data_IF_083534688073
#
_entry.id   IF_083534688073
#
_cell.length_a   1.000
_cell.length_b   1.000
_cell.length_c   1.000
_cell.angle_alpha   90.00
_cell.angle_beta   90.00
_cell.angle_gamma   90.00
#
_symmetry.space_group_name_H-M   'P 1'
#
loop_
_entity.id
_entity.type
_entity.pdbx_description
1 polymer ?
#
# COMPACT_ATOMS: atom_id res chain seq x y z
N UNK A 1 0.02 -53.41 4.57
CA UNK A 1 -0.48 -52.29 4.85
C UNK A 1 -0.17 -51.09 5.62
N UNK A 2 0.63 -50.43 4.43
CA UNK A 2 1.30 -49.04 4.72
C UNK A 2 0.67 -48.18 4.58
N UNK A 3 0.13 -47.44 5.67
CA UNK A 3 -0.25 -46.19 5.91
C UNK A 3 0.50 -45.14 5.97
N UNK A 4 0.74 -44.80 4.42
CA UNK A 4 1.46 -43.72 4.10
C UNK A 4 1.24 -42.72 4.84
N UNK A 5 1.27 -41.92 6.16
CA UNK A 5 1.03 -40.87 6.41
C UNK A 5 2.42 -39.47 6.47
N UNK A 6 2.63 -39.39 4.88
CA UNK A 6 3.68 -38.52 4.55
C UNK A 6 2.51 -36.99 5.33
N UNK A 7 2.98 -37.10 6.41
CA UNK A 7 2.86 -35.75 7.01
C UNK A 7 3.95 -35.04 6.61
N UNK A 8 3.20 -33.48 5.80
CA UNK A 8 4.39 -32.59 5.01
C UNK A 8 5.36 -32.27 5.80
N UNK A 9 6.79 -32.48 5.23
CA UNK A 9 8.11 -31.79 6.00
C UNK A 9 7.47 -30.17 6.00
N UNK A 10 6.59 -29.82 5.08
CA UNK A 10 6.20 -28.49 5.51
C UNK A 10 5.30 -28.18 6.55
N UNK A 11 4.23 -29.31 7.20
CA UNK A 11 3.40 -28.66 8.13
C UNK A 11 4.19 -28.97 9.69
N UNK A 12 5.26 -29.50 9.82
CA UNK A 12 5.94 -29.99 10.72
C UNK A 12 7.52 -29.02 11.18
N UNK A 13 7.38 -27.83 9.84
CA UNK A 13 8.65 -26.67 10.13
C UNK A 13 7.54 -25.10 10.51
N UNK A 14 6.10 -25.41 9.97
CA UNK A 14 5.06 -24.14 10.08
C UNK A 14 4.90 -24.60 11.55
N UNK A 15 4.24 -25.69 12.09
CA UNK A 15 4.34 -25.92 13.43
C UNK A 15 5.05 -25.71 14.32
N UNK A 16 6.33 -25.92 14.40
CA UNK A 16 7.49 -26.07 15.00
C UNK A 16 7.58 -24.46 15.15
N UNK A 17 7.66 -23.42 13.87
CA UNK A 17 7.73 -21.94 13.96
C UNK A 17 6.63 -20.88 14.97
N UNK A 18 5.88 -21.69 14.48
CA UNK A 18 4.35 -21.49 15.38
C UNK A 18 4.33 -21.58 17.29
N UNK A 19 4.80 -22.72 17.11
CA UNK A 19 5.17 -22.76 18.31
C UNK A 19 6.57 -22.77 19.27
N UNK A 20 7.50 -21.91 18.42
CA UNK A 20 9.23 -20.96 18.58
C UNK A 20 8.30 -19.79 19.17
N UNK A 21 7.73 -19.03 17.92
CA UNK A 21 6.97 -17.88 18.26
C UNK A 21 6.59 -17.41 19.37
N UNK A 22 5.40 -18.43 20.04
CA UNK A 22 4.73 -18.40 21.10
C UNK A 22 5.58 -18.70 22.36
N UNK A 23 6.41 -18.90 22.25
CA UNK A 23 7.24 -19.07 23.51
C UNK A 23 9.10 -18.29 22.96
N UNK A 24 8.74 -17.64 22.42
CA UNK A 24 9.61 -16.47 22.10
C UNK A 24 9.33 -14.99 21.21
N UNK A 25 8.33 -14.56 21.97
CA UNK A 25 7.62 -13.05 22.17
C UNK A 25 8.43 -11.91 21.92
N UNK A 26 9.33 -11.92 22.83
CA UNK A 26 10.02 -10.54 22.93
C UNK A 26 11.56 -10.88 21.62
N UNK A 27 12.01 -12.05 21.24
CA UNK A 27 12.77 -11.95 20.19
C UNK A 27 12.28 -11.87 18.69
N UNK A 28 10.58 -11.88 18.53
CA UNK A 28 9.64 -11.96 17.58
C UNK A 28 9.89 -10.44 17.57
N UNK A 29 9.73 -9.05 18.46
CA UNK A 29 9.52 -8.39 18.51
C UNK A 29 10.48 -7.54 17.97
N UNK A 30 11.96 -7.75 19.16
CA UNK A 30 12.82 -7.37 18.46
C UNK A 30 13.10 -7.82 17.07
N UNK A 31 13.15 -8.85 16.85
CA UNK A 31 13.65 -8.61 15.22
C UNK A 31 12.19 -8.28 14.47
N UNK A 32 10.99 -7.86 14.88
CA UNK A 32 10.39 -7.16 13.81
C UNK A 32 10.73 -5.17 13.72
N UNK A 33 10.75 -5.19 15.35
CA UNK A 33 11.64 -3.40 15.15
C UNK A 33 12.86 -3.33 14.27
N UNK A 34 13.40 -4.49 14.44
CA UNK A 34 15.18 -4.31 13.93
C UNK A 34 15.10 -3.78 12.20
N UNK A 35 13.37 -4.71 11.42
CA UNK A 35 13.68 -4.62 10.17
C UNK A 35 13.37 -3.09 9.91
N UNK A 36 13.96 -2.52 9.13
CA UNK A 36 13.97 -1.39 8.30
C UNK A 36 12.60 -1.20 7.67
N UNK A 37 11.88 -0.15 8.29
CA UNK A 37 10.28 0.12 7.61
C UNK A 37 10.67 0.60 6.01
N UNK A 38 11.71 1.22 5.98
CA UNK A 38 11.75 1.74 4.24
C UNK A 38 12.08 0.49 3.63
N UNK A 39 12.94 -0.22 3.22
CA UNK A 39 13.36 -1.69 3.06
C UNK A 39 11.97 -2.34 2.52
N UNK A 40 11.49 -2.81 3.90
CA UNK A 40 9.86 -3.26 3.60
C UNK A 40 9.28 -2.82 2.47
N UNK A 41 8.86 -1.35 3.07
CA UNK A 41 8.57 -0.56 2.11
C UNK A 41 8.37 -0.76 0.50
N UNK A 42 9.87 -0.31 0.38
CA UNK A 42 10.18 -0.03 -0.98
C UNK A 42 10.12 -1.77 -1.73
N UNK A 43 10.39 -3.09 -0.80
CA UNK A 43 9.94 -4.19 -1.48
C UNK A 43 8.22 -4.66 -1.72
N UNK A 44 7.74 -3.96 -0.94
CA UNK A 44 6.48 -3.89 -1.43
C UNK A 44 5.84 -3.01 -2.85
N UNK A 45 6.29 -2.00 -2.48
CA UNK A 45 6.12 -1.07 -3.87
C UNK A 45 6.33 -1.93 -5.11
N UNK A 46 7.80 -2.33 -5.14
CA UNK A 46 8.38 -2.95 -6.15
C UNK A 46 7.53 -4.43 -6.81
N UNK A 47 7.27 -5.50 -5.45
CA UNK A 47 5.86 -6.35 -5.58
C UNK A 47 4.80 -6.08 -6.48
N UNK A 48 3.91 -4.95 -5.35
CA UNK A 48 2.82 -4.36 -5.98
C UNK A 48 2.19 -3.87 -7.21
N UNK A 49 3.60 -3.15 -7.49
CA UNK A 49 3.50 -1.47 -8.50
C UNK A 49 4.66 -2.01 -9.51
N UNK A 50 5.57 -2.60 -9.04
CA UNK A 50 6.87 -2.19 -9.99
C UNK A 50 7.86 -1.10 -10.00
N UNK A 51 7.69 -0.50 -8.96
CA UNK A 51 8.24 1.13 -8.99
C UNK A 51 9.15 0.80 -8.07
N UNK A 52 10.13 2.12 -8.13
CA UNK A 52 11.37 1.95 -7.08
C UNK A 52 11.61 3.28 -6.45
N UNK A 53 12.21 3.06 -5.23
CA UNK A 53 11.94 4.40 -4.67
C UNK A 53 12.57 5.79 -4.78
N UNK A 54 13.47 5.50 -6.17
CA UNK A 54 13.56 6.67 -7.55
C UNK A 54 12.80 7.13 -8.08
N UNK A 55 11.56 6.18 -9.03
CA UNK A 55 10.55 6.48 -9.59
C UNK A 55 9.20 7.33 -8.27
N UNK A 56 9.65 7.09 -7.22
CA UNK A 56 8.46 7.45 -6.04
C UNK A 56 9.22 9.08 -6.29
N UNK A 57 10.53 9.47 -5.62
CA UNK A 57 11.10 10.15 -5.62
C UNK A 57 10.88 11.44 -6.95
N UNK A 58 11.14 11.05 -7.71
CA UNK A 58 11.28 11.42 -9.30
C UNK A 58 9.56 11.94 -9.11
N UNK A 59 8.50 11.35 -9.29
CA UNK A 59 7.07 11.45 -9.21
C UNK A 59 6.60 12.51 -8.37
N UNK A 60 6.95 12.45 -7.21
CA UNK A 60 6.67 13.42 -6.49
C UNK A 60 7.52 14.67 -6.05
N UNK A 61 8.64 15.01 -6.90
CA UNK A 61 9.47 16.04 -7.28
C UNK A 61 8.60 16.64 -8.51
N UNK A 62 8.52 16.05 -9.59
CA UNK A 62 7.58 15.99 -10.77
C UNK A 62 6.00 16.46 -10.43
N UNK A 63 5.49 16.30 -9.41
CA UNK A 63 4.01 16.83 -8.92
C UNK A 63 4.63 17.94 -7.82
N UNK A 64 5.51 18.75 -7.93
CA UNK A 64 6.04 19.89 -6.81
C UNK A 64 5.97 19.11 -5.47
N UNK A 65 6.10 17.90 -4.94
CA UNK A 65 6.24 17.84 -3.70
C UNK A 65 4.97 17.58 -2.57
N UNK A 66 4.14 17.88 -3.56
CA UNK A 66 2.70 16.96 -3.29
C UNK A 66 1.56 16.22 -3.58
N UNK A 67 0.22 16.13 -3.77
CA UNK A 67 -0.61 15.06 -4.12
C UNK A 67 -1.11 15.66 -5.30
N UNK A 68 -1.08 14.91 -6.63
CA UNK A 68 -1.22 14.96 -7.90
C UNK A 68 -2.50 15.85 -8.23
N UNK A 69 -3.85 15.68 -7.37
CA UNK A 69 -5.02 16.03 -7.44
C UNK A 69 -5.17 17.26 -7.10
N UNK A 70 -4.96 17.88 -5.50
CA UNK A 70 -5.45 18.77 -4.74
C UNK A 70 -3.57 19.52 -4.36
N UNK A 71 -2.71 19.03 -4.85
CA UNK A 71 -1.61 19.70 -4.28
C UNK A 71 -1.15 19.75 -2.89
N UNK A 72 -1.62 19.54 -1.94
CA UNK A 72 -1.03 19.44 -0.78
C UNK A 72 0.23 19.03 -0.66
N UNK A 73 0.67 18.74 0.27
CA UNK A 73 2.07 18.45 0.98
C UNK A 73 1.54 17.59 2.15
N UNK A 74 0.59 17.95 2.89
CA UNK A 74 0.04 16.88 3.87
C UNK A 74 0.14 15.31 3.64
N UNK A 75 0.32 13.98 3.81
CA UNK A 75 -0.31 13.03 3.65
C UNK A 75 -1.76 12.64 3.26
N UNK A 76 -2.09 13.02 4.89
CA UNK A 76 -3.44 12.92 5.53
C UNK A 76 -3.24 12.54 7.05
N UNK A 77 -3.75 11.15 7.05
CA UNK A 77 -3.77 10.22 8.12
C UNK A 77 -2.64 10.65 8.99
N UNK A 78 -2.20 10.81 9.99
CA UNK A 78 -1.13 10.41 10.89
C UNK A 78 -0.01 9.40 10.56
N UNK A 79 -1.14 7.73 10.59
CA UNK A 79 -0.47 6.23 10.19
C UNK A 79 0.53 6.14 8.91
N UNK A 80 -0.05 7.52 7.68
CA UNK A 80 0.44 7.35 6.82
C UNK A 80 1.91 8.11 7.02
N UNK A 81 2.96 7.86 6.39
CA UNK A 81 3.96 8.43 5.90
C UNK A 81 5.06 9.09 5.12
N UNK A 82 3.76 8.79 3.83
CA UNK A 82 4.13 8.46 2.54
C UNK A 82 2.70 8.65 1.91
N UNK A 83 2.89 9.48 0.35
CA UNK A 83 1.73 9.50 -0.05
C UNK A 83 1.81 7.97 -0.98
N UNK A 84 -0.06 8.10 -1.29
CA UNK A 84 -0.51 6.36 -1.73
C UNK A 84 0.38 6.42 -3.13
N UNK A 85 0.42 5.11 -3.68
CA UNK A 85 1.06 4.57 -5.18
C UNK A 85 -0.81 4.54 -5.82
N UNK A 86 -0.87 5.57 -6.14
CA UNK A 86 -2.32 5.35 -7.45
C UNK A 86 -1.81 4.60 -8.59
N UNK A 87 -2.69 3.62 -8.89
CA UNK A 87 -3.16 2.87 -9.81
C UNK A 87 -4.50 2.73 -10.46
N UNK A 88 -4.51 2.35 -11.79
CA UNK A 88 -5.49 2.44 -12.86
C UNK A 88 -6.23 0.47 -12.19
N UNK A 89 -6.72 0.26 -11.44
CA UNK A 89 -7.78 -0.59 -11.33
C UNK A 89 -8.16 -2.11 -12.08
N UNK A 90 -8.26 -1.29 -13.61
CA UNK A 90 -8.29 -2.67 -14.21
C UNK A 90 -7.14 -3.10 -14.94
N UNK A 91 -5.85 -2.06 -15.36
CA UNK A 91 -4.88 -2.17 -15.88
C UNK A 91 -3.79 -2.62 -15.27
N UNK A 92 -3.56 -2.07 -13.64
CA UNK A 92 -2.77 -1.90 -13.11
C UNK A 92 -1.48 -0.92 -13.16
N UNK A 93 -1.41 -0.05 -14.24
CA UNK A 93 -0.92 0.83 -14.65
C UNK A 93 -0.53 2.07 -13.62
N UNK A 94 0.55 2.29 -12.63
CA UNK A 94 0.49 3.17 -12.26
C UNK A 94 0.29 4.47 -12.68
N UNK A 95 -0.57 5.87 -12.18
CA UNK A 95 -0.96 6.41 -12.47
C UNK A 95 -0.13 7.64 -11.51
N UNK A 96 -0.05 7.52 -10.62
CA UNK A 96 0.88 9.16 -9.53
C UNK A 96 0.56 8.71 -8.54
N UNK A 97 0.97 9.82 -7.47
CA UNK A 97 0.94 9.86 -6.01
C UNK A 97 0.27 10.87 -5.40
N UNK A 98 -0.60 9.94 -4.32
CA UNK A 98 -2.14 10.88 -4.28
C UNK A 98 -2.29 11.23 -2.31
N UNK A 99 -2.60 12.24 -1.90
CA UNK A 99 -3.00 11.79 -0.32
C UNK A 99 -3.67 11.22 0.18
N UNK A 100 -4.00 10.88 1.34
CA UNK A 100 -5.06 9.48 1.12
C UNK A 100 -6.77 10.12 0.90
N UNK A 101 -6.92 11.61 0.89
CA UNK A 101 -8.31 12.08 0.88
C UNK A 101 -8.44 12.08 -0.36
N UNK A 102 -7.78 12.67 -1.57
CA UNK A 102 -7.93 11.86 -2.77
C UNK A 102 -7.86 10.96 -3.01
N UNK A 103 -7.20 9.78 -2.58
CA UNK A 103 -6.79 8.11 -3.16
C UNK A 103 -8.55 8.02 -2.45
N UNK A 104 -8.84 8.38 -1.49
CA UNK A 104 -10.11 7.46 -0.93
C UNK A 104 -10.86 7.83 -1.56
N UNK A 105 -10.94 9.56 -2.09
CA UNK A 105 -12.69 9.96 -2.84
C UNK A 105 -12.58 9.58 -4.10
N UNK A 106 -11.23 9.25 -5.00
CA UNK A 106 -11.70 8.37 -5.98
C UNK A 106 -11.90 6.74 -5.99
N UNK A 107 -11.49 5.88 -4.98
CA UNK A 107 -12.22 5.26 -4.40
C UNK A 107 -13.75 5.15 -4.26
N UNK A 108 -14.58 6.30 -3.29
CA UNK A 108 -15.87 6.16 -3.09
C UNK A 108 -16.21 6.46 -4.79
N UNK A 109 -15.96 7.18 -5.53
CA UNK A 109 -16.54 7.03 -6.96
C UNK A 109 -16.06 6.37 -7.90
N UNK A 110 -15.48 5.29 -7.20
CA UNK A 110 -15.24 3.50 -8.26
C UNK A 110 -14.09 4.63 -9.65
N UNK A 111 -13.76 5.01 -9.34
CA UNK A 111 -12.72 5.59 -10.29
C UNK A 111 -13.33 5.83 -11.36
N UNK A 112 -14.88 6.17 -11.48
CA UNK A 112 -15.70 6.71 -12.34
C UNK A 112 -15.36 8.20 -13.02
N UNK A 113 -14.75 8.69 -14.22
CA UNK A 113 -14.39 10.05 -14.35
C UNK A 113 -15.84 11.19 -14.45
N UNK A 114 -17.18 10.14 -15.34
CA UNK A 114 -18.42 10.96 -15.36
C UNK A 114 -18.99 11.13 -14.22
N UNK A 115 -18.78 10.08 -12.97
CA UNK A 115 -19.71 10.47 -11.53
C UNK A 115 -18.36 11.82 -11.00
N UNK A 116 -17.46 11.63 -11.28
CA UNK A 116 -16.61 12.62 -11.12
C UNK A 116 -17.40 13.90 -11.55
N UNK A 117 -17.06 14.16 -12.55
CA UNK A 117 -17.75 15.09 -13.42
C UNK A 117 -19.24 15.54 -12.87
N UNK A 118 -19.62 14.32 -12.63
CA UNK A 118 -21.42 14.82 -12.08
C UNK A 118 -21.52 15.71 -10.58
N UNK A 119 -20.28 15.14 -9.71
CA UNK A 119 -20.32 15.19 -8.30
C UNK A 119 -19.39 17.16 -8.52
N UNK A 120 -18.98 17.10 -9.52
CA UNK A 120 -18.27 19.13 -9.44
C UNK A 120 -19.61 19.39 -10.26
N UNK A 121 -20.40 18.80 -10.97
CA UNK A 121 -21.86 19.89 -11.54
C UNK A 121 -22.37 19.92 -10.62
N UNK A 122 -22.31 19.03 -9.88
CA UNK A 122 -23.84 19.19 -8.52
C UNK A 122 -23.44 20.20 -7.45
N UNK A 123 -21.40 20.48 -7.36
CA UNK A 123 -21.36 21.29 -6.42
C UNK A 123 -21.62 22.43 -7.05
N UNK A 124 -21.28 23.07 -8.24
CA UNK A 124 -21.53 24.00 -9.33
C UNK A 124 -22.91 24.63 -9.51
N UNK A 125 -23.72 23.65 -9.29
CA UNK A 125 -25.45 24.06 -9.03
C UNK A 125 -25.68 24.80 -7.46
N UNK A 126 -25.08 24.24 -6.90
CA UNK A 126 -25.57 24.83 -5.36
C UNK A 126 -24.40 25.60 -4.78
N UNK A 127 -23.73 26.59 -5.35
CA UNK A 127 -23.02 27.92 -5.03
C UNK A 127 -23.85 28.66 -4.75
#
# INVERSE_FOLDING_TARGET
MMSDTTVSQYDDKAEYLRQWRAKNPEKCKAYYNKRDKEDIREKAWLRRYGITREWYDETLSAQGGGCAICNTTEIGRKVHTHFHVDHNHYTGEVRGLLCDLCNRGLGYFKDNENLLAYAAEYLEKHK
#
